data_IF_131542286091
#
_entry.id   IF_131542286091
#
_cell.length_a   1.000
_cell.length_b   1.000
_cell.length_c   1.000
_cell.angle_alpha   90.00
_cell.angle_beta   90.00
_cell.angle_gamma   90.00
#
_symmetry.space_group_name_H-M   'P 1'
#
loop_
_entity.id
_entity.type
_entity.pdbx_description
1 polymer ?
#
# COMPACT_ATOMS: atom_id res chain seq x y z
N UNK A 1 21.27 -48.97 -35.25
CA UNK A 1 21.36 -48.20 -36.25
C UNK A 1 19.76 -47.18 -36.21
N UNK A 2 20.55 -46.19 -36.38
CA UNK A 2 21.23 -45.03 -36.58
C UNK A 2 21.18 -43.88 -35.44
N UNK A 3 22.26 -43.08 -35.00
CA UNK A 3 22.52 -42.38 -35.27
C UNK A 3 22.41 -41.06 -34.64
N UNK A 4 22.86 -40.81 -33.92
CA UNK A 4 23.07 -39.20 -32.79
C UNK A 4 23.19 -37.96 -34.24
N UNK A 5 23.41 -36.61 -33.97
CA UNK A 5 23.42 -35.55 -34.16
C UNK A 5 22.30 -34.76 -35.01
N UNK A 6 21.83 -33.42 -34.24
CA UNK A 6 22.33 -32.72 -33.88
C UNK A 6 21.77 -31.84 -32.37
N UNK A 7 22.69 -31.32 -31.34
CA UNK A 7 23.42 -30.87 -31.07
C UNK A 7 22.69 -29.21 -30.86
N UNK A 8 22.70 -28.25 -30.25
CA UNK A 8 22.08 -26.86 -29.75
C UNK A 8 21.71 -26.24 -30.47
N UNK A 9 20.50 -25.94 -29.34
CA UNK A 9 19.86 -24.58 -29.25
C UNK A 9 20.07 -24.62 -27.83
N UNK A 10 20.94 -23.91 -27.21
CA UNK A 10 21.49 -23.62 -25.97
C UNK A 10 20.00 -23.03 -25.25
N UNK A 11 20.07 -23.09 -23.84
CA UNK A 11 19.27 -22.51 -22.89
C UNK A 11 19.66 -20.96 -23.19
N UNK A 12 18.09 -20.73 -23.47
CA UNK A 12 18.10 -18.84 -23.11
C UNK A 12 18.01 -18.41 -22.05
N UNK A 13 19.13 -18.12 -21.52
CA UNK A 13 19.39 -17.40 -20.39
C UNK A 13 18.04 -16.32 -20.46
N UNK A 14 17.11 -16.08 -20.06
CA UNK A 14 16.36 -15.00 -19.78
C UNK A 14 17.33 -13.52 -19.08
N UNK A 15 17.83 -13.24 -19.93
CA UNK A 15 18.75 -11.88 -19.71
C UNK A 15 18.21 -11.06 -19.71
N UNK A 16 18.28 -10.11 -18.86
CA UNK A 16 17.57 -9.15 -17.96
C UNK A 16 17.19 -8.35 -18.91
N UNK A 17 15.62 -8.37 -18.89
CA UNK A 17 15.13 -7.30 -19.92
C UNK A 17 14.02 -5.89 -19.22
N UNK A 18 14.37 -5.52 -18.98
CA UNK A 18 13.65 -4.11 -18.33
C UNK A 18 12.84 -3.72 -17.55
N UNK A 19 13.41 -3.69 -16.11
CA UNK A 19 12.13 -3.10 -15.44
C UNK A 19 11.57 -2.26 -15.55
N UNK A 20 10.16 -2.73 -16.34
CA UNK A 20 9.08 -1.62 -16.32
C UNK A 20 8.32 -1.42 -15.04
N UNK A 21 9.56 -0.04 -14.50
CA UNK A 21 8.97 0.73 -13.43
C UNK A 21 7.89 1.47 -13.99
N UNK A 22 6.32 1.17 -13.47
CA UNK A 22 5.04 1.64 -13.60
C UNK A 22 5.27 2.83 -12.70
N UNK A 23 6.02 3.88 -12.99
CA UNK A 23 5.78 5.28 -11.53
C UNK A 23 5.22 4.75 -10.72
N UNK A 24 5.47 4.36 -9.80
CA UNK A 24 4.49 3.68 -8.12
C UNK A 24 4.43 4.78 -7.64
N UNK A 25 3.18 5.54 -7.72
CA UNK A 25 2.75 6.86 -6.68
C UNK A 25 3.68 6.76 -5.37
N UNK A 26 3.41 5.75 -4.95
CA UNK A 26 3.87 5.92 -3.29
C UNK A 26 5.70 5.93 -3.21
N UNK A 27 6.41 5.37 -4.39
CA UNK A 27 7.88 5.48 -4.56
C UNK A 27 7.91 6.93 -4.27
N UNK A 28 7.28 7.83 -5.11
CA UNK A 28 7.44 9.92 -5.13
C UNK A 28 7.40 10.27 -3.32
N UNK A 29 6.22 9.65 -2.78
CA UNK A 29 6.39 10.06 -1.18
C UNK A 29 7.63 9.47 -0.82
N UNK A 30 8.17 8.02 -0.38
CA UNK A 30 9.25 7.42 -0.32
C UNK A 30 10.72 8.41 -0.60
N UNK A 31 10.61 8.69 -2.23
CA UNK A 31 11.54 9.47 -2.32
C UNK A 31 11.76 10.79 -1.59
N UNK A 32 10.56 11.19 -1.08
CA UNK A 32 9.85 12.55 -0.80
C UNK A 32 10.50 12.81 0.73
N UNK A 33 10.20 11.46 1.62
CA UNK A 33 10.40 11.15 2.59
C UNK A 33 12.03 11.16 2.72
N UNK A 34 12.66 10.58 1.89
CA UNK A 34 14.38 10.50 2.41
C UNK A 34 15.09 11.80 2.03
N UNK A 35 14.62 12.31 1.32
CA UNK A 35 14.93 13.61 0.58
C UNK A 35 15.08 14.99 1.16
N UNK A 36 14.16 14.84 2.22
CA UNK A 36 13.20 16.10 3.51
C UNK A 36 14.69 16.39 4.32
N UNK A 37 15.63 15.69 4.51
CA UNK A 37 16.76 15.80 5.14
C UNK A 37 16.37 16.03 6.73
N UNK A 38 15.21 15.25 7.37
CA UNK A 38 14.96 14.83 8.90
C UNK A 38 14.54 13.07 8.73
N UNK A 39 14.84 13.28 10.11
CA UNK A 39 14.49 11.71 10.86
C UNK A 39 13.36 11.81 11.56
N UNK A 40 12.18 13.06 11.42
CA UNK A 40 11.16 13.11 12.55
C UNK A 40 9.88 12.10 12.18
N UNK A 41 9.22 11.90 13.15
CA UNK A 41 7.96 10.69 13.10
C UNK A 41 6.92 11.87 11.99
N UNK A 42 6.72 12.97 11.81
CA UNK A 42 5.72 13.69 10.64
C UNK A 42 6.76 14.00 9.10
N UNK A 43 5.78 14.46 8.33
CA UNK A 43 6.20 14.67 7.16
C UNK A 43 7.27 15.87 7.38
N UNK A 44 7.29 16.56 7.93
CA UNK A 44 7.97 18.07 8.14
C UNK A 44 9.03 18.25 10.08
N UNK A 45 9.37 16.73 9.84
CA UNK A 45 10.09 16.18 11.41
C UNK A 45 9.29 16.02 12.74
N UNK A 46 9.45 16.88 13.95
CA UNK A 46 8.79 16.76 14.91
C UNK A 46 7.22 17.11 14.59
N UNK A 47 6.99 18.22 14.23
CA UNK A 47 5.62 18.60 14.22
C UNK A 47 4.57 18.45 12.81
N UNK A 48 3.58 18.05 13.27
CA UNK A 48 2.44 17.46 12.49
C UNK A 48 1.98 18.97 11.61
N UNK A 49 2.19 18.74 10.23
CA UNK A 49 1.73 19.93 9.27
C UNK A 49 1.05 19.29 8.38
N UNK A 50 0.58 20.25 7.41
CA UNK A 50 -0.55 20.13 6.50
C UNK A 50 -0.24 18.97 5.39
N UNK A 51 0.69 18.50 5.38
CA UNK A 51 0.83 17.02 4.46
C UNK A 51 0.49 16.20 5.24
N UNK A 52 0.97 15.92 6.71
CA UNK A 52 0.33 14.95 6.93
C UNK A 52 -0.93 15.25 7.37
N UNK A 53 -1.73 15.97 7.89
CA UNK A 53 -3.17 16.25 7.71
C UNK A 53 -3.92 15.91 5.92
N UNK A 54 -3.03 15.93 5.09
CA UNK A 54 -4.09 15.65 4.09
C UNK A 54 -3.82 14.42 3.46
N UNK A 55 -2.63 13.51 3.71
CA UNK A 55 -2.56 12.13 3.49
C UNK A 55 -3.30 11.09 4.56
N UNK A 56 -3.55 11.15 5.95
CA UNK A 56 -3.97 10.53 6.82
C UNK A 56 -5.25 10.01 6.66
N UNK A 57 -6.28 10.70 5.52
CA UNK A 57 -7.28 10.13 5.36
C UNK A 57 -7.12 9.09 4.37
N UNK A 58 -6.09 9.08 3.15
CA UNK A 58 -5.66 7.90 2.38
C UNK A 58 -5.29 6.65 2.74
N UNK A 59 -4.32 7.32 4.27
CA UNK A 59 -3.89 6.08 5.27
C UNK A 59 -5.09 5.30 5.62
N UNK A 60 -5.65 6.12 6.45
CA UNK A 60 -7.16 5.83 6.84
C UNK A 60 -7.84 4.53 6.08
N UNK A 61 -7.93 5.10 4.63
CA UNK A 61 -9.12 4.20 4.01
C UNK A 61 -8.36 2.81 3.07
N UNK A 62 -7.04 3.02 3.34
CA UNK A 62 -6.09 2.39 2.85
C UNK A 62 -5.66 1.26 3.77
N UNK A 63 -5.26 1.23 5.20
CA UNK A 63 -5.23 -0.11 5.99
C UNK A 63 -6.34 -0.56 5.97
N UNK A 64 -7.92 -0.13 5.74
CA UNK A 64 -9.49 -0.78 5.70
C UNK A 64 -8.92 -1.78 4.75
N UNK A 65 -8.76 -1.07 3.70
CA UNK A 65 -8.54 -1.89 2.31
C UNK A 65 -7.56 -2.69 2.05
N UNK A 66 -6.09 -2.87 2.83
CA UNK A 66 -5.13 -3.60 2.50
C UNK A 66 -5.27 -5.06 3.66
N UNK A 67 -5.85 -4.09 4.94
CA UNK A 67 -6.26 -6.07 5.68
C UNK A 67 -7.03 -6.70 5.11
N UNK A 68 -8.15 -5.87 4.24
CA UNK A 68 -8.63 -7.49 3.65
C UNK A 68 -8.06 -7.68 2.31
N UNK A 69 -7.43 -6.98 1.65
CA UNK A 69 -6.57 -7.30 0.42
C UNK A 69 -5.28 -8.00 0.96
N UNK A 70 -4.94 -7.75 2.04
CA UNK A 70 -3.44 -8.85 2.50
C UNK A 70 -2.29 -8.39 1.72
N UNK A 71 -2.85 -7.07 1.33
CA UNK A 71 -1.70 -6.87 0.12
C UNK A 71 -0.27 -6.85 0.39
N UNK A 72 -0.15 -6.01 1.44
CA UNK A 72 1.32 -5.60 1.91
C UNK A 72 2.24 -4.98 1.44
N UNK A 73 1.43 -4.01 0.44
CA UNK A 73 2.26 -2.89 -0.40
C UNK A 73 3.42 -2.17 0.09
N UNK A 74 2.91 -1.88 1.58
CA UNK A 74 3.71 -0.46 1.99
C UNK A 74 4.89 -1.39 2.59
N UNK A 75 5.62 -2.42 2.74
CA UNK A 75 6.49 -2.91 3.44
C UNK A 75 7.36 -3.02 2.57
N UNK A 76 7.21 -2.78 1.13
CA UNK A 76 8.67 -2.13 0.31
C UNK A 76 8.62 -0.36 0.46
N UNK A 77 7.93 0.14 1.08
CA UNK A 77 7.99 1.21 1.21
C UNK A 77 8.52 2.00 2.56
N UNK A 78 9.29 1.08 3.18
CA UNK A 78 9.77 1.39 4.59
C UNK A 78 9.46 3.09 5.44
N UNK A 79 9.96 4.12 4.82
CA UNK A 79 9.84 5.15 5.20
C UNK A 79 7.97 5.85 5.24
N UNK A 80 7.48 5.49 4.22
CA UNK A 80 6.17 5.47 3.96
C UNK A 80 5.01 4.40 5.20
N UNK A 81 5.73 3.56 5.17
CA UNK A 81 5.36 2.77 6.42
C UNK A 81 5.01 2.91 7.73
N UNK A 82 6.68 3.69 8.29
CA UNK A 82 6.41 3.86 9.01
C UNK A 82 5.60 5.09 9.49
N UNK A 83 5.79 6.39 9.04
CA UNK A 83 5.05 7.32 8.41
C UNK A 83 3.27 7.30 8.79
N UNK A 84 3.38 6.24 7.49
CA UNK A 84 1.79 5.99 8.08
C UNK A 84 1.07 5.49 9.30
N UNK A 85 1.85 4.37 10.19
CA UNK A 85 1.96 4.19 11.49
C UNK A 85 1.82 5.25 12.36
N UNK A 86 2.82 6.37 11.95
CA UNK A 86 2.76 7.52 13.04
C UNK A 86 1.14 8.13 12.99
N UNK A 87 0.77 8.69 11.40
CA UNK A 87 -0.03 9.06 11.06
C UNK A 87 -1.83 7.92 11.69
N UNK A 88 -1.62 7.14 11.76
CA UNK A 88 -2.93 6.10 12.24
C UNK A 88 -3.07 6.13 13.81
N UNK A 89 -2.22 6.13 14.68
CA UNK A 89 -1.71 6.49 15.82
C UNK A 89 -1.92 7.83 16.80
N UNK A 90 -2.33 8.67 15.74
CA UNK A 90 -1.70 10.25 16.34
C UNK A 90 -3.29 10.36 16.60
N UNK A 91 -4.16 10.84 18.00
CA UNK A 91 -5.26 11.71 18.01
C UNK A 91 -6.27 12.75 17.17
N UNK A 92 -4.94 13.39 16.53
CA UNK A 92 -5.56 14.65 15.80
C UNK A 92 -5.76 13.88 14.27
N UNK A 93 -5.67 12.47 14.10
CA UNK A 93 -5.89 11.90 12.63
C UNK A 93 -7.13 10.93 13.21
N UNK A 94 -6.66 10.14 13.77
CA UNK A 94 -8.21 8.82 14.90
C UNK A 94 -9.30 9.92 14.88
N UNK A 95 -9.35 11.31 15.59
CA UNK A 95 -10.24 11.70 16.76
C UNK A 95 -11.12 12.73 15.53
N UNK A 96 -10.08 13.21 14.07
CA UNK A 96 -10.77 13.28 12.87
C UNK A 96 -12.56 12.75 12.34
N UNK A 97 -12.40 11.46 12.29
CA UNK A 97 -13.16 10.83 11.71
C UNK A 97 -14.65 10.89 13.06
N UNK A 98 -15.70 10.22 12.82
CA UNK A 98 -16.79 9.80 13.70
C UNK A 98 -16.16 8.20 14.03
N UNK A 99 -16.86 7.80 15.04
CA UNK A 99 -16.22 6.80 16.31
C UNK A 99 -16.96 5.46 14.70
N UNK A 100 -18.45 5.35 14.01
CA UNK A 100 -18.48 4.73 12.98
C UNK A 100 -17.76 4.86 11.46
N UNK A 101 -16.94 5.35 11.48
CA UNK A 101 -16.35 5.29 10.25
C UNK A 101 -16.22 4.52 9.13
N UNK A 102 -15.15 3.16 9.69
CA UNK A 102 -14.95 2.18 9.56
C UNK A 102 -16.50 1.51 8.66
N UNK A 103 -17.55 1.27 9.56
CA UNK A 103 -18.42 0.91 8.97
C UNK A 103 -19.19 1.43 8.16
N UNK A 104 -19.48 2.83 8.00
CA UNK A 104 -20.13 3.86 7.06
C UNK A 104 -18.96 3.58 5.74
N UNK A 105 -17.63 3.44 5.52
CA UNK A 105 -17.09 3.71 4.81
C UNK A 105 -17.36 1.95 4.30
N UNK A 106 -17.53 0.70 4.78
CA UNK A 106 -17.66 -1.10 4.30
C UNK A 106 -19.10 -0.61 3.72
N UNK A 107 -19.83 0.29 4.66
CA UNK A 107 -21.00 0.26 3.88
C UNK A 107 -21.74 1.21 2.58
N UNK A 108 -20.52 1.84 2.46
CA UNK A 108 -20.81 2.86 0.88
C UNK A 108 -19.84 1.92 0.02
N UNK A 109 -19.36 1.25 0.29
CA UNK A 109 -18.09 0.30 -0.88
C UNK A 109 -19.21 -0.80 -1.53
N UNK A 110 -20.48 -1.39 -0.17
CA UNK A 110 -21.36 -2.33 -0.74
C UNK A 110 -22.21 -1.24 -1.53
N UNK A 111 -22.69 -0.41 -1.04
CA UNK A 111 -24.04 -0.10 -1.55
C UNK A 111 -23.74 0.62 -3.21
N UNK A 112 -22.20 0.82 -3.62
CA UNK A 112 -21.81 1.36 -5.06
C UNK A 112 -21.49 0.20 -5.24
N UNK A 113 -21.24 -0.99 -5.25
CA UNK A 113 -21.08 -2.25 -6.52
C UNK A 113 -19.90 -2.07 -6.48
N UNK A 114 -18.84 -1.74 -5.36
CA UNK A 114 -17.25 -1.42 -6.08
C UNK A 114 -17.01 -2.93 -5.96
N UNK A 115 -16.23 -3.64 -7.11
CA UNK A 115 -15.27 -4.87 -7.50
C UNK A 115 -14.44 -4.97 -5.62
N UNK A 116 -13.95 -4.13 -4.52
CA UNK A 116 -13.12 -4.71 -3.48
C UNK A 116 -14.72 -4.87 -2.22
N UNK A 117 -16.04 -4.55 -2.48
CA UNK A 117 -17.02 -4.98 -1.62
C UNK A 117 -16.95 -6.56 -2.13
N UNK A 118 -17.07 -7.25 -2.88
CA UNK A 118 -17.26 -8.47 -3.05
C UNK A 118 -16.17 -9.66 -2.48
N UNK A 119 -15.25 -8.98 -2.13
CA UNK A 119 -14.03 -9.00 -1.42
C UNK A 119 -14.21 -9.02 -0.29
N UNK A 120 -14.95 -7.79 0.63
CA UNK A 120 -15.34 -8.04 2.19
C UNK A 120 -15.91 -8.88 2.25
N UNK A 121 -17.37 -9.25 1.73
CA UNK A 121 -17.97 -10.13 2.51
C UNK A 121 -17.32 -11.78 2.10
N UNK A 122 -15.81 -11.77 2.14
CA UNK A 122 -15.41 -13.37 1.98
C UNK A 122 -14.60 -13.20 3.16
N UNK A 123 -14.41 -12.60 4.31
CA UNK A 123 -13.51 -12.72 5.12
C UNK A 123 -14.75 -12.43 6.53
N UNK A 124 -15.84 -12.31 6.59
CA UNK A 124 -16.78 -12.32 7.72
C UNK A 124 -16.99 -14.18 7.52
N UNK A 125 -16.68 -15.16 6.42
CA UNK A 125 -16.80 -16.52 6.91
C UNK A 125 -16.17 -16.72 7.43
N UNK A 126 -14.96 -16.75 7.52
CA UNK A 126 -13.77 -17.33 7.75
C UNK A 126 -12.83 -16.91 9.25
N UNK A 127 -13.86 -15.76 10.19
CA UNK A 127 -13.58 -15.81 11.14
C UNK A 127 -14.54 -16.13 12.16
N UNK A 128 -15.28 -16.81 11.73
CA UNK A 128 -16.45 -17.93 12.75
C UNK A 128 -16.06 -19.44 13.19
#
# INVERSE_FOLDING_TARGET
MLRERHEHIKAHKVTATTQICPKVSIQRVEDALAARGNDGPFFNDDKFSLVDAAYAPFFQRFEVADRVLKTGLLKNFPLVQAWSNVLLGDERVTGSVVSNFEQEFHGNLIRKEYYVASLLDTDSVAAE
#
